data_IF_907510725332
#
_entry.id   IF_907510725332
#
_cell.length_a   1.000
_cell.length_b   1.000
_cell.length_c   1.000
_cell.angle_alpha   90.00
_cell.angle_beta   90.00
_cell.angle_gamma   90.00
#
_symmetry.space_group_name_H-M   'P 1'
#
loop_
_entity.id
_entity.type
_entity.pdbx_description
1 polymer ?
#
# COMPACT_ATOMS: atom_id res chain seq x y z
N UNK A 1 49.07 -8.81 -28.07
CA UNK A 1 49.31 -7.27 -27.02
C UNK A 1 48.96 -7.50 -25.89
N UNK A 2 49.50 -8.25 -24.70
CA UNK A 2 49.50 -7.97 -23.80
C UNK A 2 49.09 -7.51 -22.66
N UNK A 3 48.31 -6.72 -21.75
CA UNK A 3 48.40 -6.58 -20.34
C UNK A 3 47.51 -7.40 -19.58
N UNK A 4 48.35 -8.37 -18.95
CA UNK A 4 48.17 -8.61 -17.20
C UNK A 4 47.40 -7.59 -16.53
N UNK A 5 47.24 -8.35 -15.27
CA UNK A 5 46.37 -7.83 -13.55
C UNK A 5 45.53 -6.90 -13.30
N UNK A 6 44.61 -6.77 -12.67
CA UNK A 6 45.30 -7.64 -10.92
C UNK A 6 43.72 -8.40 -10.28
N UNK A 7 44.33 -9.02 -9.44
CA UNK A 7 43.71 -9.77 -7.91
C UNK A 7 43.20 -8.61 -7.05
N UNK A 8 42.58 -8.58 -6.56
CA UNK A 8 42.04 -8.33 -4.96
C UNK A 8 40.99 -9.34 -4.45
N UNK A 9 41.78 -10.12 -4.00
CA UNK A 9 40.57 -11.22 -3.20
C UNK A 9 41.05 -10.66 -1.37
N UNK A 10 40.03 -9.90 -0.62
CA UNK A 10 40.17 -10.10 0.32
C UNK A 10 39.41 -11.57 1.22
N UNK A 11 40.15 -12.39 1.62
CA UNK A 11 39.51 -13.45 2.51
C UNK A 11 39.41 -12.70 3.76
N UNK A 12 38.21 -12.92 4.37
CA UNK A 12 38.18 -12.25 6.00
C UNK A 12 38.47 -13.78 6.96
N UNK A 13 39.40 -14.20 7.23
CA UNK A 13 40.05 -15.71 7.91
C UNK A 13 38.72 -15.77 9.15
N UNK A 14 37.58 -15.44 9.36
CA UNK A 14 37.12 -15.34 10.66
C UNK A 14 35.82 -15.45 10.74
N UNK A 15 35.16 -16.69 9.81
CA UNK A 15 34.20 -17.85 10.01
C UNK A 15 34.11 -19.33 10.18
N UNK A 16 34.64 -19.75 11.18
CA UNK A 16 34.66 -21.29 11.26
C UNK A 16 33.33 -21.31 11.76
N UNK A 17 32.50 -22.39 10.91
CA UNK A 17 31.16 -23.18 11.53
C UNK A 17 29.85 -23.05 11.03
N UNK A 18 29.21 -23.79 10.84
CA UNK A 18 27.70 -23.85 10.01
C UNK A 18 27.19 -22.77 9.26
N UNK A 19 27.50 -23.64 8.08
CA UNK A 19 26.18 -23.72 7.03
C UNK A 19 25.92 -24.60 6.12
N UNK A 20 25.38 -25.92 6.09
CA UNK A 20 25.44 -26.75 4.98
C UNK A 20 24.50 -25.74 3.74
N UNK A 21 24.96 -25.98 2.59
CA UNK A 21 23.81 -25.31 1.66
C UNK A 21 22.46 -25.80 1.60
N UNK A 22 21.75 -25.51 1.77
CA UNK A 22 20.55 -25.60 1.68
C UNK A 22 20.55 -25.51 -0.10
N UNK A 23 20.08 -26.99 -0.19
CA UNK A 23 19.91 -26.96 -2.10
C UNK A 23 18.84 -26.13 -2.32
N UNK A 24 18.95 -25.03 -2.85
CA UNK A 24 17.67 -24.37 -3.33
C UNK A 24 16.97 -24.98 -4.39
N UNK A 25 15.80 -25.61 -4.41
CA UNK A 25 14.99 -26.85 -5.49
C UNK A 25 14.67 -25.12 -6.10
N UNK A 26 15.63 -24.92 -7.65
CA UNK A 26 14.54 -24.24 -8.07
C UNK A 26 13.52 -24.67 -9.08
N UNK A 27 12.41 -24.36 -9.24
CA UNK A 27 10.89 -24.53 -9.93
C UNK A 27 11.41 -24.14 -10.69
N UNK A 28 10.77 -25.87 -11.94
CA UNK A 28 11.75 -25.60 -13.72
C UNK A 28 11.05 -24.63 -14.36
N UNK A 29 11.22 -24.02 -15.15
CA UNK A 29 11.00 -22.82 -16.26
C UNK A 29 9.88 -23.17 -16.48
N UNK A 30 8.70 -22.14 -16.59
CA UNK A 30 7.28 -22.40 -17.01
C UNK A 30 8.04 -21.99 -18.57
N UNK A 31 7.74 -22.58 -19.60
CA UNK A 31 7.55 -22.07 -21.15
C UNK A 31 6.17 -21.69 -21.09
N UNK A 32 7.10 -19.48 -22.19
CA UNK A 32 6.33 -18.62 -22.45
C UNK A 32 5.66 -19.14 -23.73
N UNK A 33 4.13 -19.82 -23.75
CA UNK A 33 3.47 -19.96 -24.58
C UNK A 33 2.12 -19.50 -23.72
N UNK A 34 1.31 -18.77 -24.77
CA UNK A 34 0.57 -17.74 -24.45
C UNK A 34 -0.65 -18.62 -24.10
N UNK A 35 -1.24 -18.22 -22.85
CA UNK A 35 -2.27 -19.42 -22.08
C UNK A 35 -3.33 -18.89 -23.12
N UNK A 36 -4.22 -19.26 -23.51
CA UNK A 36 -5.74 -19.33 -24.37
C UNK A 36 -6.76 -19.82 -23.23
N UNK A 37 -7.79 -18.76 -23.19
CA UNK A 37 -9.27 -19.11 -22.20
C UNK A 37 -10.14 -20.08 -22.91
N UNK A 38 -9.97 -20.78 -24.10
CA UNK A 38 -11.03 -21.53 -24.71
C UNK A 38 -10.98 -23.21 -24.48
N UNK A 39 -10.22 -23.90 -23.67
CA UNK A 39 -10.66 -25.17 -23.46
C UNK A 39 -11.34 -25.36 -22.39
N UNK A 40 -12.75 -25.87 -22.72
CA UNK A 40 -14.12 -25.96 -22.08
C UNK A 40 -13.65 -26.91 -20.80
N UNK A 41 -12.77 -27.95 -20.93
CA UNK A 41 -12.62 -28.36 -19.65
C UNK A 41 -11.92 -27.60 -18.53
N UNK A 42 -11.98 -26.45 -18.04
CA UNK A 42 -11.33 -25.79 -17.70
C UNK A 42 -12.55 -25.16 -16.48
N UNK A 43 -13.92 -25.16 -17.05
CA UNK A 43 -14.79 -24.56 -16.51
C UNK A 43 -15.50 -25.82 -15.56
N UNK A 44 -15.60 -27.04 -16.02
CA UNK A 44 -15.85 -28.02 -14.94
C UNK A 44 -14.90 -28.36 -13.71
N UNK A 45 -13.11 -28.16 -14.75
CA UNK A 45 -12.35 -28.31 -12.90
C UNK A 45 -12.65 -26.94 -11.85
N UNK A 46 -12.44 -25.89 -12.64
CA UNK A 46 -12.68 -24.88 -11.71
C UNK A 46 -13.70 -25.03 -10.51
N UNK A 47 -15.04 -25.56 -10.76
CA UNK A 47 -16.24 -25.32 -9.87
C UNK A 47 -16.10 -27.09 -8.97
N UNK A 48 -15.41 -27.79 -9.43
CA UNK A 48 -15.16 -28.75 -8.64
C UNK A 48 -14.10 -28.74 -7.71
N UNK A 49 -13.18 -27.84 -8.12
CA UNK A 49 -11.83 -26.96 -7.37
C UNK A 49 -12.24 -26.24 -6.28
N UNK A 50 -13.46 -25.34 -6.65
CA UNK A 50 -14.01 -24.40 -5.45
C UNK A 50 -14.80 -24.84 -4.77
N UNK A 51 -15.68 -25.97 -5.01
CA UNK A 51 -16.69 -26.71 -4.36
C UNK A 51 -15.61 -27.08 -3.53
N UNK A 52 -14.44 -28.16 -3.89
CA UNK A 52 -14.13 -29.55 -2.81
C UNK A 52 -12.95 -28.43 -2.25
N UNK A 53 -12.39 -26.94 -2.67
CA UNK A 53 -11.61 -26.51 -1.54
C UNK A 53 -12.82 -25.42 -0.23
N UNK A 54 -14.02 -25.22 -1.01
CA UNK A 54 -14.94 -24.49 0.16
C UNK A 54 -16.18 -25.96 0.81
N UNK A 55 -15.67 -26.94 1.03
CA UNK A 55 -15.49 -28.11 1.37
C UNK A 55 -14.79 -28.68 2.30
N UNK A 56 -13.60 -28.41 2.28
CA UNK A 56 -11.94 -28.43 2.89
C UNK A 56 -12.09 -27.85 3.90
N UNK A 57 -12.47 -26.75 3.24
CA UNK A 57 -12.14 -24.93 4.55
C UNK A 57 -13.07 -25.81 5.93
N UNK A 58 -14.26 -25.98 4.76
CA UNK A 58 -15.42 -25.95 6.07
C UNK A 58 -15.27 -27.39 7.17
N UNK A 59 -14.77 -27.84 6.34
CA UNK A 59 -14.12 -29.52 7.23
C UNK A 59 -13.03 -29.48 8.53
N UNK A 60 -11.91 -28.70 7.79
CA UNK A 60 -10.97 -28.36 8.79
C UNK A 60 -10.81 -26.99 9.76
N UNK A 61 -11.83 -26.15 9.27
CA UNK A 61 -11.99 -25.20 9.89
C UNK A 61 -13.53 -25.19 10.25
N UNK A 62 -13.94 -25.66 11.42
CA UNK A 62 -15.35 -25.57 12.12
C UNK A 62 -15.52 -23.77 12.30
N UNK A 63 -16.46 -23.32 12.25
CA UNK A 63 -16.63 -21.55 12.04
C UNK A 63 -16.35 -21.46 13.24
N UNK A 64 -15.21 -20.37 13.32
CA UNK A 64 -14.66 -19.74 14.32
C UNK A 64 -15.74 -19.06 15.00
N UNK A 65 -15.74 -18.90 16.43
CA UNK A 65 -17.28 -17.81 16.91
C UNK A 65 -16.51 -16.78 16.29
N UNK A 66 -17.59 -15.83 15.96
CA UNK A 66 -17.37 -14.63 15.48
C UNK A 66 -16.85 -13.74 16.74
N UNK A 67 -15.50 -13.51 16.66
CA UNK A 67 -14.81 -13.05 17.79
C UNK A 67 -15.81 -11.43 17.82
N UNK A 68 -16.04 -11.27 18.99
CA UNK A 68 -16.90 -9.92 18.76
C UNK A 68 -15.99 -8.32 18.77
N UNK A 69 -15.54 -8.06 17.54
CA UNK A 69 -14.72 -6.93 17.00
C UNK A 69 -15.12 -5.69 17.46
N UNK A 70 -14.85 -4.95 18.33
CA UNK A 70 -14.89 -3.47 18.75
C UNK A 70 -14.57 -3.02 17.45
N UNK A 71 -15.61 -2.15 16.34
CA UNK A 71 -15.58 -1.17 15.43
C UNK A 71 -14.45 -0.08 15.62
N UNK A 72 -13.68 0.36 14.69
CA UNK A 72 -12.82 1.09 14.94
C UNK A 72 -12.57 2.63 15.74
N UNK A 73 -14.14 3.48 15.49
CA UNK A 73 -14.55 4.36 16.09
C UNK A 73 -14.93 4.05 17.24
N UNK A 74 -15.50 3.25 17.62
CA UNK A 74 -15.61 2.66 19.38
C UNK A 74 -14.29 2.63 20.24
N UNK A 75 -12.89 2.05 19.45
CA UNK A 75 -12.02 2.25 20.37
C UNK A 75 -11.37 3.21 20.06
N UNK A 76 -11.24 4.08 19.35
CA UNK A 76 -11.19 5.55 18.90
C UNK A 76 -11.89 6.49 19.71
N UNK A 77 -13.27 6.22 20.13
CA UNK A 77 -13.94 7.15 21.35
C UNK A 77 -14.06 6.96 22.43
N UNK A 78 -13.47 5.75 22.56
CA UNK A 78 -12.80 5.21 24.25
C UNK A 78 -11.69 6.02 24.95
N UNK A 79 -10.63 5.97 23.27
CA UNK A 79 -9.65 6.50 24.11
C UNK A 79 -9.56 7.76 23.67
N UNK A 80 -10.23 8.26 22.67
CA UNK A 80 -9.89 10.33 22.55
C UNK A 80 -11.06 10.43 22.73
N UNK A 81 -11.47 11.55 24.04
CA UNK A 81 -12.64 11.86 24.14
C UNK A 81 -12.81 13.14 23.40
N UNK A 82 -14.46 13.15 22.69
CA UNK A 82 -14.25 14.31 22.10
C UNK A 82 -14.72 15.77 23.09
N UNK A 83 -14.29 16.44 21.97
CA UNK A 83 -14.12 17.91 22.71
C UNK A 83 -12.41 18.20 23.51
N UNK A 84 -11.65 17.22 23.27
CA UNK A 84 -10.17 17.27 24.26
C UNK A 84 -9.53 17.81 22.78
N UNK A 85 -8.04 18.48 23.55
CA UNK A 85 -6.80 19.02 21.96
C UNK A 85 -6.40 17.72 21.71
N UNK A 86 -6.54 16.54 22.24
CA UNK A 86 -5.79 15.12 21.85
C UNK A 86 -6.65 15.00 20.53
N UNK A 87 -8.09 14.92 20.96
CA UNK A 87 -8.79 14.25 19.54
C UNK A 87 -8.94 15.07 18.49
N UNK A 88 -9.27 16.40 18.66
CA UNK A 88 -8.69 17.16 17.65
C UNK A 88 -7.39 17.02 16.97
N UNK A 89 -6.47 16.90 17.39
CA UNK A 89 -5.23 16.60 16.81
C UNK A 89 -5.40 15.20 16.14
N UNK A 90 -5.66 14.39 16.56
CA UNK A 90 -5.97 12.70 16.06
C UNK A 90 -7.24 13.17 15.17
N UNK A 91 -8.46 13.77 14.99
CA UNK A 91 -8.85 14.18 13.64
C UNK A 91 -8.04 14.84 12.90
N UNK A 92 -7.33 15.86 13.05
CA UNK A 92 -6.20 16.97 11.93
C UNK A 92 -5.45 16.03 11.48
N UNK A 93 -4.83 14.89 12.18
CA UNK A 93 -3.68 14.43 11.12
C UNK A 93 -4.55 13.12 10.63
N UNK A 94 -5.17 12.73 11.01
CA UNK A 94 -6.48 11.41 10.21
C UNK A 94 -6.59 12.12 9.18
N UNK A 95 -7.49 13.58 8.91
CA UNK A 95 -7.92 14.38 7.83
C UNK A 95 -6.56 14.41 6.53
N UNK A 96 -5.68 14.46 7.27
CA UNK A 96 -4.16 14.85 6.80
C UNK A 96 -3.78 13.44 6.08
N UNK A 97 -3.69 12.16 6.50
CA UNK A 97 -4.01 10.76 6.03
C UNK A 97 -4.29 10.75 4.74
N UNK A 98 -6.12 10.41 5.26
CA UNK A 98 -6.93 10.53 4.15
C UNK A 98 -6.79 11.65 2.82
N UNK A 99 -6.33 12.71 3.02
CA UNK A 99 -6.07 13.88 1.97
C UNK A 99 -4.65 13.33 0.97
N UNK A 100 -4.12 12.76 1.63
CA UNK A 100 -2.37 12.31 0.97
C UNK A 100 -3.00 11.27 0.12
N UNK A 101 -3.57 10.30 1.12
CA UNK A 101 -4.11 8.72 0.46
C UNK A 101 -5.03 9.20 -0.98
N UNK A 102 -5.97 10.04 -1.00
CA UNK A 102 -6.66 10.32 -2.04
C UNK A 102 -5.66 11.37 -3.18
N UNK A 103 -4.93 11.72 -3.29
CA UNK A 103 -3.74 12.45 -3.87
C UNK A 103 -2.92 11.19 -4.91
N UNK A 104 -2.45 10.05 -3.65
CA UNK A 104 -1.93 8.96 -4.08
C UNK A 104 -2.70 8.34 -5.28
N UNK A 105 -4.28 8.34 -4.80
CA UNK A 105 -5.43 7.05 -5.65
C UNK A 105 -5.22 7.85 -6.83
N UNK A 106 -5.17 9.00 -7.15
CA UNK A 106 -6.05 9.89 -8.33
C UNK A 106 -4.45 9.61 -9.30
N UNK A 107 -3.22 10.51 -8.52
CA UNK A 107 -2.06 10.03 -9.35
C UNK A 107 -1.54 8.83 -10.00
N UNK A 108 -2.22 7.52 -9.62
CA UNK A 108 -1.79 6.36 -10.06
C UNK A 108 -2.99 6.33 -10.82
N UNK A 109 -4.11 6.70 -10.89
CA UNK A 109 -5.70 6.85 -11.81
C UNK A 109 -4.63 7.26 -13.56
N UNK A 110 -4.26 8.29 -13.14
CA UNK A 110 -3.53 9.31 -13.86
C UNK A 110 -2.05 8.41 -14.54
N UNK A 111 -1.85 7.36 -14.25
CA UNK A 111 0.00 6.76 -14.44
C UNK A 111 0.62 7.69 -14.29
N UNK A 112 0.60 8.60 -13.48
CA UNK A 112 1.90 9.27 -13.19
C UNK A 112 2.65 9.03 -11.87
N UNK A 113 3.93 8.65 -12.27
CA UNK A 113 4.83 8.97 -11.18
C UNK A 113 5.25 10.43 -10.25
N UNK A 114 5.24 9.89 -8.99
CA UNK A 114 5.48 11.27 -8.20
C UNK A 114 6.52 11.95 -8.70
N UNK A 115 7.15 12.14 -9.31
CA UNK A 115 8.48 13.03 -10.27
C UNK A 115 7.33 13.78 -11.70
N UNK A 116 7.05 12.82 -12.11
CA UNK A 116 6.22 13.60 -13.31
C UNK A 116 4.82 14.69 -12.82
N UNK A 117 4.09 13.86 -11.48
CA UNK A 117 3.16 14.87 -11.22
C UNK A 117 3.90 16.10 -10.65
N UNK A 118 5.32 15.98 -10.01
CA UNK A 118 5.75 17.15 -9.34
C UNK A 118 6.25 18.33 -10.52
N UNK A 119 7.03 17.89 -11.36
CA UNK A 119 7.12 18.52 -12.85
C UNK A 119 5.82 19.21 -12.80
N UNK A 120 4.86 18.68 -13.06
CA UNK A 120 3.48 19.93 -13.60
C UNK A 120 2.80 20.46 -12.53
N UNK A 121 3.22 20.11 -11.16
CA UNK A 121 3.02 21.28 -9.94
C UNK A 121 4.08 22.22 -9.48
N UNK A 122 5.41 22.01 -10.27
CA UNK A 122 6.69 22.65 -10.25
C UNK A 122 6.64 22.47 -9.03
N UNK A 123 7.14 21.40 -8.34
CA UNK A 123 7.46 20.98 -7.08
C UNK A 123 8.05 19.37 -7.16
N UNK A 124 9.10 19.55 -6.03
CA UNK A 124 10.16 17.84 -5.96
C UNK A 124 9.63 16.82 -6.16
N UNK A 125 9.98 15.71 -6.39
CA UNK A 125 9.51 14.35 -6.50
C UNK A 125 9.57 14.02 -4.53
N UNK A 126 10.47 15.06 -3.98
CA UNK A 126 9.96 14.81 -2.60
C UNK A 126 9.04 15.03 -2.31
N UNK A 127 8.62 16.63 -2.49
CA UNK A 127 7.38 17.27 -1.94
C UNK A 127 6.25 16.66 -1.80
N UNK A 128 6.37 16.07 -3.55
CA UNK A 128 4.86 14.89 -3.80
C UNK A 128 4.95 13.94 -2.58
N UNK A 129 6.21 13.63 -2.63
CA UNK A 129 6.07 12.47 -1.37
C UNK A 129 5.84 12.43 -0.45
N UNK A 130 6.16 13.44 -0.07
CA UNK A 130 5.80 14.13 1.58
C UNK A 130 4.37 14.08 1.79
N UNK A 131 4.08 15.06 0.13
CA UNK A 131 2.17 15.32 0.79
C UNK A 131 1.57 14.10 0.64
N UNK A 132 2.01 12.79 -0.41
CA UNK A 132 1.30 11.43 -0.10
C UNK A 132 1.28 11.03 0.73
N UNK A 133 2.11 10.86 1.69
CA UNK A 133 1.97 10.25 3.23
C UNK A 133 2.00 11.56 4.27
N UNK A 134 1.34 12.19 4.23
CA UNK A 134 1.22 13.37 5.25
C UNK A 134 2.02 13.60 6.41
N UNK A 135 3.45 14.05 5.82
CA UNK A 135 4.36 14.23 6.32
C UNK A 135 4.37 15.87 5.77
N UNK A 136 4.15 16.66 7.23
CA UNK A 136 4.15 18.02 6.83
C UNK A 136 3.22 18.38 6.80
N UNK A 137 2.76 19.97 7.31
CA UNK A 137 1.47 21.03 6.69
C UNK A 137 1.74 21.55 5.23
N UNK A 138 1.02 20.99 4.86
CA UNK A 138 1.05 21.98 3.15
C UNK A 138 -0.39 23.31 2.81
N UNK A 139 0.36 24.46 2.08
CA UNK A 139 -0.42 25.45 1.32
C UNK A 139 -1.66 24.68 0.85
N UNK A 140 -3.02 25.72 1.28
CA UNK A 140 -3.84 25.27 0.52
C UNK A 140 -3.56 25.63 -0.95
N UNK A 141 -2.65 26.23 -1.24
CA UNK A 141 -2.52 26.89 -3.00
C UNK A 141 -1.34 25.64 -3.44
N UNK A 142 -0.30 25.05 -2.44
CA UNK A 142 0.07 23.78 -3.34
C UNK A 142 -1.27 22.85 -3.41
N UNK A 143 -1.70 22.26 -2.17
CA UNK A 143 -2.69 21.23 -2.36
C UNK A 143 -3.96 21.74 -4.02
N UNK A 144 -4.27 22.80 -3.93
CA UNK A 144 -5.38 23.25 -5.26
C UNK A 144 -4.18 23.22 -6.54
N UNK A 145 -3.10 23.49 -6.51
CA UNK A 145 -2.14 23.02 -7.51
C UNK A 145 -2.08 21.46 -7.78
N UNK A 146 -2.25 20.45 -6.77
CA UNK A 146 -1.99 19.24 -6.69
C UNK A 146 -3.37 18.92 -7.72
N UNK A 147 -4.05 19.02 -7.58
CA UNK A 147 -5.44 18.82 -7.42
C UNK A 147 -6.28 19.12 -8.97
N UNK A 148 -5.78 20.80 -8.92
CA UNK A 148 -5.82 20.63 -10.97
C UNK A 148 -4.73 20.24 -11.74
N UNK A 149 -3.87 19.51 -11.39
CA UNK A 149 -2.74 18.97 -12.49
C UNK A 149 -3.38 17.76 -12.65
N UNK A 150 -4.50 17.29 -11.56
CA UNK A 150 -4.57 16.11 -11.58
C UNK A 150 -6.40 15.93 -12.07
N UNK A 151 -6.60 16.81 -12.72
CA UNK A 151 -7.83 17.03 -13.26
C UNK A 151 -8.79 17.20 -12.28
N UNK A 152 -9.14 17.04 -10.80
CA UNK A 152 -10.04 16.78 -9.79
C UNK A 152 -10.56 18.03 -9.61
N UNK A 153 -11.86 18.46 -9.15
CA UNK A 153 -12.50 19.20 -8.86
C UNK A 153 -12.70 19.34 -7.14
N UNK A 154 -12.10 20.22 -6.18
CA UNK A 154 -12.27 20.30 -4.94
C UNK A 154 -13.80 20.72 -4.74
N UNK A 155 -14.54 20.60 -3.50
CA UNK A 155 -16.00 20.91 -2.72
C UNK A 155 -15.13 20.90 -1.50
N UNK A 156 -15.59 22.28 -0.62
CA UNK A 156 -15.27 22.84 0.35
C UNK A 156 -16.35 22.52 1.02
N UNK A 157 -16.70 22.06 2.06
CA UNK A 157 -17.99 22.29 3.02
C UNK A 157 -17.52 22.63 4.48
N UNK A 158 -17.71 23.72 4.76
CA UNK A 158 -18.09 24.37 6.04
C UNK A 158 -19.32 24.28 6.84
N UNK A 159 -18.77 23.53 7.98
CA UNK A 159 -20.21 23.10 8.83
C UNK A 159 -19.64 24.09 10.31
N UNK A 160 -20.68 25.32 11.03
CA UNK A 160 -20.01 25.37 12.74
C UNK A 160 -20.06 24.17 12.99
N UNK A 161 -18.97 23.96 13.68
CA UNK A 161 -19.12 22.66 14.97
C UNK A 161 -20.10 23.14 16.37
N UNK A 162 -20.44 21.54 16.01
CA UNK A 162 -21.97 21.49 17.50
C UNK A 162 -20.95 22.00 18.64
N UNK A 163 -21.27 22.57 19.86
CA UNK A 163 -21.02 22.94 21.09
C UNK A 163 -20.68 21.32 21.56
N UNK A 164 -20.24 20.57 22.19
CA UNK A 164 -20.15 19.76 22.73
C UNK A 164 -20.97 19.49 24.08
N UNK A 165 -22.01 19.33 24.96
CA UNK A 165 -22.55 19.65 25.95
C UNK A 165 -21.77 18.74 27.24
#
# INVERSE_FOLDING_TARGET
MDKKSWIATQSNPNNKGKDSPLTAIVPPHISDEPYTDQDPAYGNKKKTLLEAFTTTEKQLMPDKPKEKTTPLNAIIDNRFKKGTPEREDFEYEKSLVVLGAKIKELRKEKNLSQAELGEKVQVTRSQIAKIENAYHNFTFATITKVFNALDANITFQIQPREPEE
#
